data_IF_857244679417
#
_entry.id   IF_857244679417
#
_cell.length_a   1.000
_cell.length_b   1.000
_cell.length_c   1.000
_cell.angle_alpha   90.00
_cell.angle_beta   90.00
_cell.angle_gamma   90.00
#
_symmetry.space_group_name_H-M   'P 1'
#
loop_
_entity.id
_entity.type
_entity.pdbx_description
1 polymer ?
#
# COMPACT_ATOMS: atom_id res chain seq x y z
N UNK A 1 -33.32 10.42 -5.87
CA UNK A 1 -31.80 11.08 -5.60
C UNK A 1 -32.11 10.63 -4.00
N UNK A 2 -30.56 9.86 -4.42
CA UNK A 2 -30.09 9.51 -2.35
C UNK A 2 -29.81 11.10 -1.77
N UNK A 3 -30.30 10.73 -0.30
CA UNK A 3 -30.05 12.02 0.24
C UNK A 3 -28.65 12.59 0.55
N UNK A 4 -27.66 11.82 0.21
CA UNK A 4 -26.31 12.49 -0.23
C UNK A 4 -25.82 13.22 -1.04
N UNK A 5 -26.33 13.08 -2.11
CA UNK A 5 -26.46 13.78 -3.55
C UNK A 5 -26.93 15.64 -3.09
N UNK A 6 -28.08 15.47 -2.03
CA UNK A 6 -28.79 16.59 -1.89
C UNK A 6 -27.97 17.45 -1.11
N UNK A 7 -26.90 16.72 -0.05
CA UNK A 7 -26.38 17.18 1.36
C UNK A 7 -25.02 17.89 0.59
N UNK A 8 -24.30 17.49 -0.23
CA UNK A 8 -23.12 17.29 -1.15
C UNK A 8 -23.13 18.51 -1.87
N UNK A 9 -24.67 18.76 -2.81
CA UNK A 9 -24.85 19.89 -3.22
C UNK A 9 -25.40 21.27 -2.36
N UNK A 10 -25.93 20.92 -1.05
CA UNK A 10 -25.97 22.54 -0.27
C UNK A 10 -24.39 22.28 -0.01
N UNK A 11 -23.40 21.82 0.42
CA UNK A 11 -22.11 22.00 1.06
C UNK A 11 -21.77 23.36 -0.09
N UNK A 12 -21.77 22.61 -1.36
CA UNK A 12 -21.14 23.28 -2.48
C UNK A 12 -21.75 24.30 -2.57
N UNK A 13 -22.95 24.88 -2.51
CA UNK A 13 -23.52 26.15 -2.77
C UNK A 13 -23.50 27.12 -1.69
N UNK A 14 -23.30 26.55 -0.03
CA UNK A 14 -22.73 27.18 0.69
C UNK A 14 -21.75 27.58 0.93
N UNK A 15 -20.72 27.23 0.47
CA UNK A 15 -19.06 27.48 0.70
C UNK A 15 -18.48 26.59 -1.20
N UNK A 16 -18.16 27.17 -1.93
CA UNK A 16 -18.16 26.68 -3.37
C UNK A 16 -15.97 26.55 -2.99
N UNK A 17 -16.18 27.23 -2.02
CA UNK A 17 -14.04 27.57 -1.72
C UNK A 17 -14.02 25.99 -0.65
N UNK A 18 -14.59 25.15 -0.20
CA UNK A 18 -14.34 24.52 0.85
C UNK A 18 -13.40 23.27 -0.09
N UNK A 19 -13.85 23.11 -1.44
CA UNK A 19 -13.30 22.06 -2.27
C UNK A 19 -11.87 22.60 -2.39
N UNK A 20 -11.09 23.78 -2.31
CA UNK A 20 -10.04 24.57 -2.56
C UNK A 20 -9.50 24.14 -1.15
N UNK A 21 -9.63 23.75 0.27
CA UNK A 21 -9.29 23.23 1.17
C UNK A 21 -8.78 21.90 1.49
N UNK A 22 -9.32 21.12 0.56
CA UNK A 22 -9.40 19.55 0.29
C UNK A 22 -8.03 18.97 0.38
N UNK A 23 -7.26 18.41 1.39
CA UNK A 23 -5.84 17.75 1.05
C UNK A 23 -6.17 16.25 1.15
N UNK A 24 -5.39 15.92 0.74
CA UNK A 24 -5.54 14.51 0.38
C UNK A 24 -4.04 13.52 -0.02
N UNK A 25 -3.95 12.64 1.18
CA UNK A 25 -2.68 11.77 0.67
C UNK A 25 -3.12 10.10 0.13
N UNK A 26 -2.16 9.53 -0.46
CA UNK A 26 -2.69 8.37 -0.90
C UNK A 26 -1.66 7.16 -0.63
N UNK A 27 -2.27 5.91 0.07
CA UNK A 27 -1.92 4.76 0.25
C UNK A 27 -1.95 3.92 -1.22
N UNK A 28 -0.91 3.50 -1.55
CA UNK A 28 -1.18 2.52 -2.69
C UNK A 28 -0.37 1.32 -2.47
N UNK A 29 -1.12 0.38 -2.53
CA UNK A 29 -0.14 -0.90 -2.35
C UNK A 29 0.15 -2.21 -3.58
N UNK A 30 1.46 -2.18 -4.36
CA UNK A 30 1.65 -3.39 -4.84
C UNK A 30 2.76 -4.59 -4.61
N UNK A 31 1.89 -5.78 -4.92
CA UNK A 31 2.60 -7.42 -5.28
C UNK A 31 3.70 -6.73 -5.65
N UNK A 32 5.24 -7.44 -5.58
CA UNK A 32 6.47 -7.74 -5.87
C UNK A 32 6.00 -8.94 -6.91
N UNK A 33 5.98 -9.21 -8.58
CA UNK A 33 6.27 -10.52 -8.39
C UNK A 33 7.33 -10.91 -9.59
N UNK A 34 7.94 -11.95 -10.31
CA UNK A 34 8.87 -12.34 -10.77
C UNK A 34 8.60 -11.53 -12.61
N UNK A 35 9.61 -11.36 -12.86
CA UNK A 35 9.39 -10.61 -14.15
C UNK A 35 9.11 -11.80 -15.66
N UNK A 36 9.35 -12.86 -15.27
CA UNK A 36 9.33 -14.11 -16.08
C UNK A 36 8.04 -14.83 -16.15
N UNK A 37 7.58 -15.16 -14.89
CA UNK A 37 6.20 -15.97 -14.94
C UNK A 37 5.25 -14.97 -13.97
N UNK A 38 5.53 -13.73 -13.21
CA UNK A 38 4.17 -12.85 -12.98
C UNK A 38 3.67 -13.76 -12.08
N UNK A 39 5.00 -14.72 -11.28
CA UNK A 39 4.34 -15.23 -9.40
C UNK A 39 5.03 -14.22 -8.98
N UNK A 40 4.40 -14.76 -7.24
CA UNK A 40 4.58 -13.56 -6.38
C UNK A 40 6.19 -14.02 -6.05
N UNK A 41 6.54 -12.52 -5.21
CA UNK A 41 8.05 -12.37 -5.36
C UNK A 41 8.35 -13.25 -3.84
N UNK A 42 9.00 -14.19 -3.59
CA UNK A 42 9.94 -14.91 -2.79
C UNK A 42 10.77 -14.15 -1.91
N UNK A 43 11.64 -13.09 -3.00
CA UNK A 43 12.70 -12.29 -2.15
C UNK A 43 12.34 -11.96 -0.76
N UNK A 44 13.41 -11.51 -0.32
CA UNK A 44 13.21 -9.99 0.99
C UNK A 44 13.02 -8.78 0.58
N UNK A 45 12.70 -8.49 1.20
CA UNK A 45 12.24 -6.57 0.79
C UNK A 45 13.33 -6.24 0.47
N UNK A 46 13.25 -5.57 -0.71
CA UNK A 46 14.37 -4.82 -1.17
C UNK A 46 15.54 -4.11 -0.13
N UNK A 47 16.58 -4.25 0.08
CA UNK A 47 17.85 -3.48 0.98
C UNK A 47 17.93 -2.09 -0.01
N UNK A 48 18.23 -1.60 -1.11
CA UNK A 48 17.84 -0.68 -1.60
C UNK A 48 16.53 0.55 -1.12
N UNK A 49 15.56 -0.02 -1.02
CA UNK A 49 13.97 0.90 -0.11
C UNK A 49 14.65 0.94 1.05
N UNK A 50 15.15 0.56 1.85
CA UNK A 50 15.88 1.01 3.35
C UNK A 50 14.83 -0.11 4.02
N UNK A 51 14.21 0.91 5.43
CA UNK A 51 14.03 -0.35 6.04
C UNK A 51 12.00 -0.42 6.04
N UNK A 52 11.99 -1.40 5.78
CA UNK A 52 10.42 -2.09 5.98
C UNK A 52 9.38 -1.28 6.81
N UNK A 53 10.30 -1.45 8.01
CA UNK A 53 9.11 -0.87 9.59
C UNK A 53 9.56 1.04 9.72
N UNK A 54 10.90 1.41 9.25
CA UNK A 54 10.39 2.56 9.56
C UNK A 54 10.86 3.83 8.73
N UNK A 55 10.72 3.27 7.15
CA UNK A 55 10.65 4.30 6.00
C UNK A 55 9.29 5.11 6.21
N UNK A 56 9.34 5.92 5.38
CA UNK A 56 8.44 7.51 5.91
C UNK A 56 7.64 7.10 4.62
N UNK A 57 8.04 6.71 3.64
CA UNK A 57 6.85 5.99 2.46
C UNK A 57 6.41 5.41 1.83
N UNK A 58 7.56 3.85 2.09
CA UNK A 58 8.07 2.54 1.40
C UNK A 58 8.09 1.86 3.01
N UNK A 59 6.82 1.09 2.50
CA UNK A 59 6.65 0.08 4.09
C UNK A 59 6.21 -1.85 3.55
N UNK A 60 6.10 -2.65 4.10
CA UNK A 60 5.34 -3.96 4.00
C UNK A 60 4.05 -4.05 4.73
N UNK A 61 3.39 -4.55 4.58
CA UNK A 61 1.92 -4.91 5.16
C UNK A 61 2.18 -6.57 5.32
N UNK A 62 1.11 -7.16 4.92
CA UNK A 62 1.08 -8.56 5.41
C UNK A 62 2.16 -9.64 4.39
N UNK A 63 2.32 -9.71 3.51
CA UNK A 63 3.16 -10.32 2.83
C UNK A 63 4.63 -9.08 2.60
N UNK A 64 5.69 -10.49 2.69
CA UNK A 64 7.13 -9.76 2.23
C UNK A 64 7.31 -9.05 0.46
N UNK A 65 6.33 -10.05 0.18
CA UNK A 65 6.12 -9.51 -1.54
C UNK A 65 5.31 -8.07 -1.62
N UNK A 66 4.64 -7.52 -0.43
CA UNK A 66 3.83 -6.09 -0.54
C UNK A 66 4.62 -5.46 -0.54
N UNK A 67 4.36 -4.43 -1.13
CA UNK A 67 5.03 -3.02 -0.91
C UNK A 67 3.72 -2.28 -0.66
N UNK A 68 3.96 -1.32 0.00
CA UNK A 68 3.14 -0.23 0.56
C UNK A 68 3.59 1.12 0.22
N UNK A 69 3.23 2.09 -0.79
CA UNK A 69 3.51 3.51 -0.95
C UNK A 69 2.53 4.54 -0.30
N UNK A 70 3.21 5.44 0.78
CA UNK A 70 2.59 6.68 1.23
C UNK A 70 2.94 7.96 0.78
N UNK A 71 2.27 8.85 0.12
CA UNK A 71 2.65 9.83 -0.34
C UNK A 71 2.32 11.03 0.73
N UNK A 72 3.01 12.04 0.98
CA UNK A 72 2.58 13.08 1.46
C UNK A 72 1.18 13.63 1.39
N UNK A 73 0.58 14.30 2.45
CA UNK A 73 -0.48 15.35 2.33
C UNK A 73 -0.66 16.40 1.74
N UNK A 74 -1.32 16.63 0.46
CA UNK A 74 -1.51 17.40 -0.28
C UNK A 74 -2.71 18.07 -0.72
N UNK A 75 -2.52 19.87 -0.89
CA UNK A 75 -3.46 20.33 -1.17
C UNK A 75 -3.90 20.34 -2.87
N UNK A 76 -2.80 19.39 -3.47
CA UNK A 76 -2.61 19.48 -5.12
C UNK A 76 -2.55 18.14 -5.41
N UNK A 77 -3.54 17.82 -6.63
CA UNK A 77 -3.35 16.16 -6.89
C UNK A 77 -2.19 16.39 -7.59
N UNK A 78 -1.71 17.12 -8.41
CA UNK A 78 -0.49 16.71 -9.70
C UNK A 78 0.85 16.33 -8.06
N UNK A 79 0.98 17.58 -7.23
CA UNK A 79 2.26 17.01 -6.42
C UNK A 79 1.59 15.43 -5.81
N UNK A 80 0.55 15.04 -5.54
CA UNK A 80 0.60 13.62 -5.37
C UNK A 80 0.84 12.70 -6.32
N UNK A 81 0.45 12.82 -7.44
CA UNK A 81 0.26 11.98 -8.24
C UNK A 81 2.42 11.91 -8.21
N UNK A 82 2.98 13.28 -8.53
CA UNK A 82 4.33 13.25 -8.62
C UNK A 82 4.77 12.53 -7.73
N UNK A 83 4.41 12.50 -6.47
CA UNK A 83 4.92 12.07 -5.24
C UNK A 83 4.68 10.46 -5.38
N UNK A 84 3.86 9.87 -5.88
CA UNK A 84 3.21 8.77 -5.95
C UNK A 84 3.94 7.95 -7.32
N UNK A 85 4.52 8.89 -8.50
CA UNK A 85 5.13 8.33 -9.70
C UNK A 85 6.83 8.67 -8.94
N UNK A 86 7.42 9.74 -8.63
CA UNK A 86 8.90 8.78 -8.04
C UNK A 86 8.85 7.65 -6.67
N UNK A 87 7.86 7.70 -6.05
CA UNK A 87 7.47 6.51 -5.53
C UNK A 87 8.31 5.28 -5.94
N UNK A 88 7.44 4.70 -7.21
CA UNK A 88 7.35 3.75 -8.27
C UNK A 88 8.41 3.57 -8.82
N UNK A 89 8.91 4.68 -9.00
CA UNK A 89 9.98 4.90 -10.44
C UNK A 89 11.62 4.58 -9.39
N UNK A 90 11.61 4.96 -8.01
CA UNK A 90 12.60 4.76 -7.03
C UNK A 90 12.59 3.23 -7.29
N UNK A 91 11.75 2.60 -6.80
CA UNK A 91 10.98 1.28 -5.91
C UNK A 91 11.92 0.18 -7.56
N UNK A 92 11.03 0.56 -9.07
CA UNK A 92 11.10 0.11 -9.98
C UNK A 92 12.73 -0.30 -10.08
N UNK A 93 13.60 1.43 -9.77
CA UNK A 93 15.03 0.84 -10.07
C UNK A 93 15.56 0.20 -8.73
N UNK A 94 15.27 -0.61 -8.04
CA UNK A 94 15.59 -1.17 -6.69
C UNK A 94 15.41 -2.62 -7.49
N UNK A 95 14.07 -2.70 -7.87
CA UNK A 95 13.71 -4.73 -8.29
C UNK A 95 14.73 -4.93 -9.02
N UNK A 96 15.05 -6.20 -8.76
CA UNK A 96 16.26 -7.18 -9.70
C UNK A 96 15.38 -8.43 -10.34
N UNK A 97 14.98 -8.28 -11.38
CA UNK A 97 14.63 -9.92 -11.24
C UNK A 97 12.47 -9.37 -11.53
N UNK A 98 12.21 -8.54 -10.69
CA UNK A 98 11.25 -8.46 -10.33
C UNK A 98 10.36 -7.27 -10.90
N UNK A 99 8.92 -7.18 -10.80
CA UNK A 99 8.10 -6.68 -11.65
C UNK A 99 6.93 -5.63 -10.53
N UNK A 100 6.77 -4.38 -10.35
CA UNK A 100 5.36 -4.14 -9.50
C UNK A 100 4.23 -4.76 -10.27
N UNK A 101 3.26 -5.45 -9.65
CA UNK A 101 1.77 -5.77 -10.04
C UNK A 101 0.77 -4.74 -10.03
N UNK A 102 0.46 -3.86 -11.09
CA UNK A 102 -0.61 -3.32 -10.89
C UNK A 102 -1.96 -3.42 -11.24
N UNK A 103 -2.43 -4.96 -11.71
CA UNK A 103 -3.75 -4.99 -11.40
C UNK A 103 -4.44 -5.67 -10.09
N UNK A 104 -5.50 -5.01 -10.18
CA UNK A 104 -6.27 -5.60 -8.99
C UNK A 104 -7.29 -6.80 -8.61
N UNK A 105 -6.23 -7.90 -9.27
CA UNK A 105 -6.97 -9.49 -9.11
C UNK A 105 -5.66 -9.74 -8.54
N UNK A 106 -5.40 -11.17 -8.40
CA UNK A 106 -4.26 -11.66 -7.49
C UNK A 106 -3.16 -12.05 -8.54
N UNK A 107 -2.05 -12.14 -8.08
CA UNK A 107 -0.89 -12.59 -9.28
C UNK A 107 -1.13 -14.07 -8.77
N UNK A 108 -0.14 -14.96 -9.36
CA UNK A 108 0.08 -16.47 -9.64
C UNK A 108 0.99 -16.82 -8.18
N UNK A 109 0.01 -17.18 -7.10
CA UNK A 109 0.27 -17.48 -5.98
C UNK A 109 0.31 -19.14 -6.21
N UNK A 110 1.18 -20.44 -5.74
CA UNK A 110 1.79 -21.28 -5.23
C UNK A 110 0.94 -21.88 -4.25
N UNK A 111 -0.06 -21.67 -4.07
CA UNK A 111 -1.10 -21.87 -2.47
C UNK A 111 -1.13 -20.85 -1.50
N UNK A 112 -1.48 -21.59 -0.12
CA UNK A 112 -1.49 -20.55 0.82
C UNK A 112 -0.27 -20.58 1.31
N UNK A 113 0.12 -21.57 1.82
CA UNK A 113 1.84 -21.57 1.80
C UNK A 113 3.37 -20.89 1.34
N UNK A 114 2.56 -20.10 -0.31
CA UNK A 114 3.70 -19.91 -0.93
C UNK A 114 3.70 -18.30 -0.68
N UNK A 115 2.72 -17.73 0.35
CA UNK A 115 2.60 -16.40 0.70
C UNK A 115 3.66 -15.97 1.89
N UNK A 116 5.10 -15.20 1.23
CA UNK A 116 6.18 -15.11 1.93
C UNK A 116 5.17 -13.78 3.17
N UNK A 117 5.25 -14.60 5.00
CA UNK A 117 5.25 -13.47 6.02
C UNK A 117 6.23 -12.19 5.83
N UNK A 118 5.92 -10.98 5.97
CA UNK A 118 6.43 -9.90 6.05
C UNK A 118 7.52 -10.09 7.27
N UNK A 119 8.82 -9.41 7.09
CA UNK A 119 10.16 -9.66 7.72
C UNK A 119 10.20 -8.67 8.52
N UNK A 120 9.52 -7.71 9.50
CA UNK A 120 10.09 -6.99 9.50
C UNK A 120 11.27 -6.24 10.64
N UNK A 121 12.40 -6.70 9.98
CA UNK A 121 13.61 -7.13 11.17
C UNK A 121 13.71 -7.41 12.56
N UNK A 122 15.07 -7.45 13.10
CA UNK A 122 15.06 -8.10 14.46
C UNK A 122 14.93 -7.16 15.98
N UNK A 123 13.86 -5.64 15.82
CA UNK A 123 13.49 -4.79 16.88
C UNK A 123 12.15 -5.48 17.41
N UNK A 124 12.31 -4.73 18.78
CA UNK A 124 10.88 -5.77 19.73
C UNK A 124 9.79 -5.20 18.72
N UNK A 125 9.28 -4.09 18.20
CA UNK A 125 8.23 -3.93 17.42
C UNK A 125 8.02 -4.91 15.83
N UNK A 126 9.22 -5.09 15.21
CA UNK A 126 9.50 -5.70 14.03
C UNK A 126 9.32 -7.25 14.44
N UNK A 127 9.43 -7.89 15.69
CA UNK A 127 9.14 -9.58 16.14
C UNK A 127 7.73 -9.28 16.83
N UNK A 128 7.70 -8.62 17.57
CA UNK A 128 6.00 -8.50 17.52
C UNK A 128 4.79 -8.21 16.18
N UNK A 129 5.40 -7.80 15.79
CA UNK A 129 4.14 -7.26 14.06
C UNK A 129 4.26 -8.78 13.48
N UNK A 130 5.50 -9.43 13.20
CA UNK A 130 5.81 -10.68 12.91
C UNK A 130 5.09 -11.62 13.55
N UNK A 131 5.10 -11.66 14.86
CA UNK A 131 3.88 -12.92 15.86
C UNK A 131 3.03 -12.53 15.34
N UNK A 132 1.89 -11.24 15.47
CA UNK A 132 0.99 -11.27 15.25
C UNK A 132 0.63 -11.72 13.92
N UNK A 133 1.06 -11.11 12.55
CA UNK A 133 0.78 -11.65 11.20
C UNK A 133 0.82 -13.60 11.13
N UNK A 134 1.69 -14.16 11.91
CA UNK A 134 2.18 -15.47 11.52
C UNK A 134 0.46 -16.16 12.26
N UNK A 135 -0.21 -15.17 13.63
CA UNK A 135 -1.01 -15.61 14.01
C UNK A 135 -2.64 -15.44 13.40
N UNK A 136 -2.42 -15.02 11.89
CA UNK A 136 -3.75 -14.81 10.71
C UNK A 136 -3.46 -15.22 9.89
N UNK A 137 -4.40 -16.38 9.07
CA UNK A 137 -4.52 -16.66 8.02
C UNK A 137 -4.00 -15.82 7.32
N UNK A 138 -3.99 -15.98 5.67
CA UNK A 138 -3.79 -15.08 4.40
C UNK A 138 -5.03 -14.99 3.93
N UNK A 139 -6.22 -15.90 4.12
CA UNK A 139 -7.59 -15.94 4.00
C UNK A 139 -8.58 -14.48 4.98
N UNK A 140 -7.95 -14.77 6.31
CA UNK A 140 -8.52 -13.85 6.55
C UNK A 140 -8.18 -12.23 6.94
N UNK A 141 -6.79 -12.44 6.29
CA UNK A 141 -6.50 -11.19 6.33
C UNK A 141 -6.79 -10.48 4.74
N UNK A 142 -7.10 -10.83 4.05
CA UNK A 142 -8.01 -10.35 2.52
C UNK A 142 -9.24 -9.89 2.80
N UNK A 143 -9.88 -10.81 3.88
CA UNK A 143 -11.21 -10.11 4.55
C UNK A 143 -11.19 -8.76 5.80
N UNK A 144 -9.67 -8.58 5.80
CA UNK A 144 -9.76 -7.35 7.12
C UNK A 144 -9.42 -6.09 6.65
N UNK A 145 -8.57 -6.81 5.20
CA UNK A 145 -8.20 -6.05 4.76
C UNK A 145 -8.59 -3.80 3.63
N UNK A 146 -10.20 -4.37 3.70
CA UNK A 146 -10.77 -3.16 3.21
C UNK A 146 -10.59 -2.12 4.65
N UNK A 147 -9.81 -1.18 4.42
CA UNK A 147 -9.78 -0.41 5.52
C UNK A 147 -10.63 0.80 5.23
N UNK A 148 -11.72 0.48 5.82
CA UNK A 148 -12.67 1.69 6.25
C UNK A 148 -12.18 2.02 7.60
N UNK A 149 -10.63 2.02 7.92
CA UNK A 149 -10.50 2.79 8.89
C UNK A 149 -10.85 4.35 8.85
N UNK A 150 -12.04 4.96 9.61
CA UNK A 150 -12.33 6.24 9.79
C UNK A 150 -11.41 6.77 11.09
N UNK A 151 -10.14 7.02 10.52
CA UNK A 151 -9.37 8.18 11.14
C UNK A 151 -9.95 9.45 10.80
N UNK A 152 -10.08 9.63 12.11
CA UNK A 152 -11.19 11.32 12.39
C UNK A 152 -9.99 11.70 12.58
#
# INVERSE_FOLDING_TARGET
>A
MSNHSAIFRKVLETDPQWLNQIRRGVEKESLRVTEDQAELAQTPHPSGLGSALTHPSITTDYSEALLEFITPVSASIVETERALHNLHLYTVRQLNGELLWNASMPCIVQGDGGIPIAQFGTSNVGQMKRIYRNGLSAVSYTHLTLPTSPHV
#
